data_IF_610397607050
#
_entry.id   IF_610397607050
#
_cell.length_a   1.000
_cell.length_b   1.000
_cell.length_c   1.000
_cell.angle_alpha   90.00
_cell.angle_beta   90.00
_cell.angle_gamma   90.00
#
_symmetry.space_group_name_H-M   'P 1'
#
loop_
_entity.id
_entity.type
_entity.pdbx_description
1 polymer ?
#
# COMPACT_ATOMS: atom_id res chain seq x y z
N UNK A 1 5.38 -9.47 -2.09
CA UNK A 1 4.93 -7.61 -1.80
C UNK A 1 6.16 -7.04 -1.42
N UNK A 2 6.62 -7.26 -0.23
CA UNK A 2 7.47 -6.66 0.61
C UNK A 2 8.54 -5.98 -0.46
N UNK A 3 9.25 -7.08 -0.95
CA UNK A 3 9.89 -6.69 -1.96
C UNK A 3 9.81 -5.75 -3.32
N UNK A 4 8.22 -6.00 -3.86
CA UNK A 4 8.05 -5.59 -4.24
C UNK A 4 8.15 -3.67 -3.68
N UNK A 5 7.86 -3.49 -2.55
CA UNK A 5 8.17 -2.01 -1.73
C UNK A 5 9.22 -1.72 -1.58
N UNK A 6 9.80 -2.45 -1.36
CA UNK A 6 11.29 -2.08 -1.28
C UNK A 6 11.99 -1.97 -3.08
N UNK A 7 11.86 -2.57 -4.13
CA UNK A 7 11.74 -2.32 -4.88
C UNK A 7 11.41 -0.66 -5.33
N UNK A 8 10.37 -0.31 -4.85
CA UNK A 8 10.04 1.13 -5.33
C UNK A 8 10.77 2.34 -4.32
N UNK A 9 11.97 1.33 -3.54
CA UNK A 9 12.53 2.32 -1.91
C UNK A 9 11.24 2.93 -1.23
N UNK A 10 10.43 2.11 -0.82
CA UNK A 10 9.59 2.39 0.16
C UNK A 10 10.14 2.28 1.53
N UNK A 11 10.94 3.21 2.65
CA UNK A 11 11.64 2.50 3.43
C UNK A 11 10.90 1.99 4.71
N UNK A 12 11.17 0.83 4.77
CA UNK A 12 10.74 -0.12 5.84
C UNK A 12 11.27 0.25 7.25
N UNK A 13 10.02 1.17 8.04
CA UNK A 13 10.76 1.53 9.31
C UNK A 13 10.74 0.24 9.57
N UNK A 14 11.04 0.64 11.22
CA UNK A 14 11.05 -0.44 12.32
C UNK A 14 9.66 -0.87 12.54
N UNK A 15 9.11 -1.67 13.22
CA UNK A 15 7.93 -2.77 13.10
C UNK A 15 7.06 -1.88 14.51
N UNK A 16 8.14 -1.02 15.50
CA UNK A 16 7.69 -0.57 17.15
C UNK A 16 7.21 0.80 16.83
N UNK A 17 7.17 1.34 15.91
CA UNK A 17 6.93 2.74 15.62
C UNK A 17 5.35 3.15 15.73
N UNK A 18 4.57 4.38 16.20
CA UNK A 18 3.36 3.88 16.73
C UNK A 18 2.68 4.88 15.45
N UNK A 19 3.44 5.51 15.28
CA UNK A 19 3.41 6.45 13.83
C UNK A 19 3.41 5.76 12.32
N UNK A 20 3.94 4.83 11.91
CA UNK A 20 3.99 4.04 11.15
C UNK A 20 3.43 2.68 11.21
N UNK A 21 2.98 2.37 9.95
CA UNK A 21 2.33 0.49 9.43
C UNK A 21 3.73 0.20 8.34
N UNK A 22 4.49 -0.82 8.63
CA UNK A 22 5.31 -1.49 7.93
C UNK A 22 5.80 -0.05 7.00
N UNK A 23 6.03 0.78 7.59
CA UNK A 23 7.25 1.68 6.55
C UNK A 23 6.57 2.89 6.08
N UNK A 24 5.11 2.80 6.41
CA UNK A 24 4.49 3.69 5.90
C UNK A 24 3.96 4.76 6.85
N UNK A 25 4.12 6.14 6.38
CA UNK A 25 3.87 7.01 7.58
C UNK A 25 2.04 6.61 7.59
N UNK A 26 1.78 7.27 8.72
CA UNK A 26 0.22 7.46 8.88
C UNK A 26 -0.51 8.67 8.96
N UNK A 27 -1.10 9.32 7.85
CA UNK A 27 -1.53 10.51 7.77
C UNK A 27 -2.78 11.03 8.25
N UNK A 28 -3.65 10.03 8.31
CA UNK A 28 -4.70 9.89 8.56
C UNK A 28 -5.09 8.75 9.38
N UNK A 29 -5.60 8.88 11.01
CA UNK A 29 -6.34 7.68 11.21
C UNK A 29 -7.62 8.08 11.87
N UNK A 30 -8.56 7.14 11.30
CA UNK A 30 -10.06 7.86 11.69
C UNK A 30 -10.88 6.42 11.97
N UNK A 31 -12.01 6.39 13.02
CA UNK A 31 -12.48 4.55 12.88
C UNK A 31 -13.03 4.15 11.43
N UNK A 32 -13.63 4.86 10.45
CA UNK A 32 -13.59 4.53 9.14
C UNK A 32 -12.59 4.33 7.84
N UNK A 33 -11.76 5.52 7.92
CA UNK A 33 -10.07 5.31 6.91
C UNK A 33 -8.77 5.79 7.67
N UNK A 34 -8.66 4.85 7.23
CA UNK A 34 -6.44 4.91 7.30
C UNK A 34 -6.01 5.62 6.42
N UNK A 35 -5.16 6.76 6.46
CA UNK A 35 -4.34 6.88 4.98
C UNK A 35 -2.82 6.44 5.53
N UNK A 36 -2.16 5.92 4.47
CA UNK A 36 -1.01 5.58 4.71
C UNK A 36 0.03 5.89 3.51
N UNK A 37 1.04 6.78 3.96
CA UNK A 37 1.86 7.61 2.83
C UNK A 37 3.78 7.04 2.93
N UNK A 38 4.22 6.92 2.01
CA UNK A 38 5.45 6.50 1.91
C UNK A 38 6.09 7.53 0.72
N UNK A 39 6.97 7.67 1.21
CA UNK A 39 8.11 8.87 0.22
C UNK A 39 9.18 8.33 0.09
N UNK A 40 9.36 7.26 -1.31
CA UNK A 40 10.52 7.01 -1.83
C UNK A 40 11.59 7.63 -2.54
N UNK A 41 13.06 6.97 -2.23
CA UNK A 41 13.92 7.74 -2.58
C UNK A 41 13.70 7.99 -4.45
N UNK A 42 13.38 7.05 -5.05
CA UNK A 42 13.56 7.60 -6.25
C UNK A 42 12.25 8.15 -7.29
N UNK A 43 11.35 9.25 -6.08
CA UNK A 43 10.54 10.59 -6.79
C UNK A 43 9.51 10.01 -6.99
N UNK A 44 8.74 8.26 -6.08
CA UNK A 44 7.67 8.28 -5.92
C UNK A 44 6.70 8.40 -4.78
N UNK A 45 5.92 8.99 -4.67
CA UNK A 45 5.02 9.05 -3.24
C UNK A 45 3.95 7.86 -3.49
N UNK A 46 3.84 6.91 -2.59
CA UNK A 46 2.97 5.40 -2.80
C UNK A 46 1.85 6.29 -1.77
N UNK A 47 0.77 6.29 -1.74
CA UNK A 47 -0.63 6.20 -0.67
C UNK A 47 -1.47 5.09 -0.59
N UNK A 48 -1.61 4.50 0.48
CA UNK A 48 -2.67 3.25 0.86
C UNK A 48 -3.68 3.78 1.64
N UNK A 49 -5.36 4.26 1.22
CA UNK A 49 -6.55 4.78 1.42
C UNK A 49 -7.29 3.15 1.70
N UNK A 50 -7.30 3.47 3.15
CA UNK A 50 -8.19 1.92 3.54
C UNK A 50 -9.42 3.08 4.00
N UNK A 51 -10.36 2.92 3.83
CA UNK A 51 -12.00 2.76 4.29
C UNK A 51 -12.74 1.95 4.18
N UNK A 52 -13.26 1.52 5.39
CA UNK A 52 -13.92 1.07 5.79
C UNK A 52 -15.44 1.42 6.53
N UNK A 53 -16.55 0.88 5.98
CA UNK A 53 -18.29 1.29 6.22
C UNK A 53 -18.26 -0.29 6.77
N UNK A 54 -19.46 -0.54 7.42
CA UNK A 54 -19.85 -1.59 8.39
C UNK A 54 -19.70 -2.97 7.94
N UNK A 55 -19.97 -3.01 6.27
CA UNK A 55 -20.01 -4.19 5.77
C UNK A 55 -19.04 -4.07 4.63
N UNK A 56 -18.12 -3.21 4.13
CA UNK A 56 -17.43 -3.80 3.08
C UNK A 56 -15.63 -2.33 3.40
N UNK A 57 -14.41 -2.85 3.04
CA UNK A 57 -13.61 -2.51 2.93
C UNK A 57 -12.98 -2.08 1.73
N UNK A 58 -12.62 -0.78 1.98
CA UNK A 58 -12.56 -0.50 0.08
C UNK A 58 -10.86 -0.23 0.03
N UNK A 59 -9.85 -0.75 -0.67
CA UNK A 59 -8.34 -0.36 -0.46
C UNK A 59 -8.37 0.41 -1.68
N UNK A 60 -7.59 1.58 -1.77
CA UNK A 60 -6.87 2.11 -3.12
C UNK A 60 -5.34 2.18 -2.69
N UNK A 61 -4.63 1.97 -3.85
CA UNK A 61 -3.69 2.10 -4.03
C UNK A 61 -2.96 3.16 -4.72
N UNK A 62 -2.84 4.50 -4.62
CA UNK A 62 -2.18 5.90 -4.97
C UNK A 62 -0.86 6.21 -5.60
N UNK A 63 -0.06 5.82 -6.81
CA UNK A 63 1.20 6.19 -6.35
C UNK A 63 1.76 7.13 -8.05
N UNK A 64 2.36 8.04 -7.09
CA UNK A 64 2.64 9.13 -7.90
C UNK A 64 4.14 9.72 -8.02
N UNK A 65 4.62 9.64 -9.69
CA UNK A 65 5.84 9.82 -10.14
C UNK A 65 5.96 11.28 -9.86
N UNK A 66 6.84 11.67 -9.33
CA UNK A 66 7.76 13.01 -9.81
C UNK A 66 8.58 13.50 -10.59
N UNK A 67 9.16 11.80 -10.93
CA UNK A 67 10.08 11.58 -12.49
C UNK A 67 10.00 10.69 -13.08
N UNK A 68 10.43 10.34 -14.38
CA UNK A 68 10.11 9.08 -15.64
C UNK A 68 10.49 8.28 -14.79
N UNK A 69 11.76 8.12 -14.18
CA UNK A 69 12.34 6.16 -13.61
C UNK A 69 11.14 5.60 -12.50
N UNK A 70 10.77 6.80 -11.82
CA UNK A 70 9.32 6.05 -11.04
C UNK A 70 8.14 5.49 -11.65
N UNK A 71 7.38 5.77 -13.01
CA UNK A 71 6.67 5.49 -14.06
C UNK A 71 6.85 4.07 -14.68
N UNK A 72 8.73 3.99 -15.28
CA UNK A 72 9.08 2.48 -15.26
C UNK A 72 9.39 1.59 -14.26
N UNK A 73 9.40 2.17 -13.09
CA UNK A 73 9.68 1.10 -11.92
C UNK A 73 8.48 0.41 -11.72
N UNK A 74 7.59 1.51 -11.91
CA UNK A 74 6.10 0.99 -11.20
C UNK A 74 5.17 0.00 -12.56
N UNK A 75 5.43 0.41 -13.66
CA UNK A 75 5.28 -0.48 -15.01
C UNK A 75 5.18 -1.89 -14.93
N UNK A 76 6.28 -1.96 -14.49
CA UNK A 76 6.70 -3.52 -14.41
C UNK A 76 6.60 -3.90 -13.09
N UNK A 77 6.27 -3.15 -11.62
CA UNK A 77 5.72 -4.18 -10.67
C UNK A 77 4.44 -4.21 -10.51
N UNK A 78 3.50 -3.19 -11.16
CA UNK A 78 1.88 -3.41 -11.22
C UNK A 78 1.17 -4.28 -11.49
N UNK A 79 1.63 -5.12 -12.38
CA UNK A 79 1.15 -6.53 -12.72
C UNK A 79 1.50 -7.52 -11.54
N UNK A 80 2.71 -7.42 -11.18
CA UNK A 80 2.86 -8.20 -9.88
C UNK A 80 1.54 -8.05 -8.78
N UNK A 81 1.93 -7.05 -8.52
CA UNK A 81 1.03 -6.44 -6.86
C UNK A 81 -0.37 -6.25 -7.72
N UNK A 82 -1.19 -6.54 -8.71
CA UNK A 82 -2.39 -6.68 -9.24
C UNK A 82 -2.21 -8.29 -8.75
N UNK A 83 -1.68 -8.86 -9.05
CA UNK A 83 -1.74 -10.37 -8.81
C UNK A 83 -1.94 -10.95 -7.33
N UNK A 84 -0.91 -10.30 -6.49
CA UNK A 84 -0.89 -10.75 -5.27
C UNK A 84 -2.29 -9.93 -4.71
N UNK A 85 -2.57 -9.00 -5.33
CA UNK A 85 -3.81 -8.07 -3.97
C UNK A 85 -5.15 -9.52 -4.37
N UNK A 86 -5.51 -9.54 -5.63
CA UNK A 86 -6.15 -10.83 -6.25
C UNK A 86 -6.19 -11.81 -5.71
N UNK A 87 -5.35 -12.13 -5.40
CA UNK A 87 -4.96 -13.84 -4.62
C UNK A 87 -5.46 -13.40 -3.16
N UNK A 88 -4.93 -11.99 -2.65
CA UNK A 88 -5.14 -11.85 -1.18
C UNK A 88 -6.88 -11.88 -0.90
N UNK A 89 -7.42 -11.14 -2.22
CA UNK A 89 -8.73 -10.96 -1.93
C UNK A 89 -9.19 -12.31 -2.10
N UNK A 90 -9.10 -13.31 -2.99
CA UNK A 90 -9.51 -14.66 -3.14
C UNK A 90 -9.49 -15.10 -2.00
N UNK A 91 -8.36 -15.28 -1.14
CA UNK A 91 -8.12 -15.77 0.06
C UNK A 91 -8.89 -15.25 1.17
N UNK A 92 -9.46 -14.06 1.23
CA UNK A 92 -10.19 -13.45 1.99
C UNK A 92 -11.99 -14.22 2.15
N UNK A 93 -12.02 -14.00 0.54
CA UNK A 93 -13.30 -14.31 0.23
C UNK A 93 -13.63 -15.79 0.65
N UNK A 94 -12.44 -16.84 0.38
CA UNK A 94 -12.39 -18.37 1.37
C UNK A 94 -12.63 -18.33 2.84
N UNK A 95 -12.20 -17.14 3.63
CA UNK A 95 -12.18 -17.01 5.15
C UNK A 95 -14.17 -16.89 5.29
N UNK A 96 -14.55 -18.14 6.13
CA UNK A 96 -15.88 -17.94 6.45
C UNK A 96 -16.46 -16.16 7.47
N UNK A 97 -17.05 -15.61 6.71
CA UNK A 97 -17.60 -14.67 7.54
C UNK A 97 -18.23 -15.43 9.06
N UNK A 98 -18.13 -14.66 9.90
CA UNK A 98 -18.15 -14.80 11.70
C UNK A 98 -19.72 -14.76 11.78
#
# INVERSE_FOLDING_TARGET
>A
MLTAWILLGIPLAPPWSRSQVLGWRILRNTPAAIVLESRAAAGVTARLVFHATETHLTQAMLVRYDHRPGRYIWSRLAPKHRSFITVLLSRAADVPTP
#
